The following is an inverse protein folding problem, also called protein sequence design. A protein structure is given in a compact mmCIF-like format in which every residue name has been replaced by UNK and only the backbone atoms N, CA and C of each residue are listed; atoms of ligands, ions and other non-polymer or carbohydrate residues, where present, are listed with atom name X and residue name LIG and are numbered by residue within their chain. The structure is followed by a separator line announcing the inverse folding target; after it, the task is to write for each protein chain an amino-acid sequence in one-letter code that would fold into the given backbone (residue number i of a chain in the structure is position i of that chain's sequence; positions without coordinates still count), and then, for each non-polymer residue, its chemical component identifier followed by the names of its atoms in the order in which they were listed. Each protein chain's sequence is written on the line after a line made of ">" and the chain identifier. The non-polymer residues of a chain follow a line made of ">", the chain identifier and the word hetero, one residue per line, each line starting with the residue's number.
data_IF_432599596741
#
_entry.id   IF_432599596741
#
_cell.length_a   1.000
_cell.length_b   1.000
_cell.length_c   1.000
_cell.angle_alpha   90.00
_cell.angle_beta   90.00
_cell.angle_gamma   90.00
#
_symmetry.space_group_name_H-M   'P 1'
#
loop_
_entity.id
_entity.type
_entity.pdbx_description
1 polymer ?
#
# COMPACT_ATOMS: atom_id res chain seq x y z
N UNK A 1 -26.48 -5.28 -1.50
CA UNK A 1 -24.98 -5.07 -1.51
C UNK A 1 -24.35 -4.47 -2.22
N UNK A 2 -24.00 -2.96 -2.38
CA UNK A 2 -23.11 -2.27 -3.93
C UNK A 2 -22.22 -2.92 -3.56
N UNK A 3 -21.43 -2.72 -5.03
CA UNK A 3 -19.46 -2.77 -4.68
C UNK A 3 -19.48 -2.37 -6.56
N UNK A 4 -18.21 -1.97 -6.43
CA UNK A 4 -17.77 -0.96 -7.86
C UNK A 4 -16.56 -1.34 -8.06
N UNK A 5 -16.14 -1.82 -9.43
CA UNK A 5 -14.85 -1.70 -9.72
C UNK A 5 -14.49 -0.30 -10.65
N UNK A 6 -13.05 0.03 -10.95
CA UNK A 6 -13.09 0.58 -11.85
C UNK A 6 -11.65 0.13 -12.70
N UNK A 7 -10.54 1.09 -14.07
CA UNK A 7 -10.23 0.36 -14.49
C UNK A 7 -10.13 1.05 -15.64
N UNK A 8 -10.03 0.42 -16.88
CA UNK A 8 -10.62 1.30 -18.52
C UNK A 8 -12.30 1.48 -18.05
N UNK A 9 -12.89 1.27 -17.39
CA UNK A 9 -14.20 1.51 -17.12
C UNK A 9 -14.67 1.78 -15.90
N UNK A 10 -15.81 1.75 -15.70
CA UNK A 10 -15.96 1.85 -14.16
C UNK A 10 -17.65 0.34 -14.72
N UNK A 11 -17.42 -0.35 -13.58
CA UNK A 11 -18.84 -1.30 -13.40
C UNK A 11 -18.98 -1.47 -11.91
N UNK A 12 -20.69 -1.55 -11.83
CA UNK A 12 -20.89 -1.78 -10.32
C UNK A 12 -22.46 -2.90 -10.27
N UNK A 13 -21.98 -3.32 -9.33
CA UNK A 13 -22.91 -4.68 -8.27
C UNK A 13 -24.10 -4.23 -7.90
N UNK A 14 -24.88 -4.48 -7.59
CA UNK A 14 -25.95 -4.55 -6.58
C UNK A 14 -26.35 -5.78 -5.97
N UNK A 15 -25.64 -6.68 -6.28
CA UNK A 15 -26.46 -8.10 -5.64
C UNK A 15 -25.22 -9.17 -5.33
N UNK A 16 -24.31 -8.02 -4.49
CA UNK A 16 -23.52 -8.39 -3.70
C UNK A 16 -22.15 -9.14 -4.55
N UNK A 17 -21.87 -8.40 -5.96
CA UNK A 17 -21.16 -8.85 -6.75
C UNK A 17 -21.16 -10.58 -7.45
N UNK A 18 -22.91 -10.61 -7.98
CA UNK A 18 -22.89 -12.36 -8.32
C UNK A 18 -23.48 -11.57 -9.59
N UNK A 19 -23.54 -10.00 -10.47
CA UNK A 19 -23.99 -9.54 -11.60
C UNK A 19 -23.09 -8.54 -11.37
N UNK A 20 -22.52 -7.80 -12.66
CA UNK A 20 -21.92 -6.54 -12.84
C UNK A 20 -22.54 -6.14 -14.14
N UNK A 21 -22.59 -4.44 -13.74
CA UNK A 21 -23.55 -3.81 -14.91
C UNK A 21 -22.06 -2.34 -15.29
N UNK A 22 -22.15 -2.31 -16.52
CA UNK A 22 -21.39 -1.22 -17.16
C UNK A 22 -22.19 0.02 -16.70
N UNK A 23 -21.51 0.74 -16.26
CA UNK A 23 -21.72 2.18 -15.59
C UNK A 23 -21.44 3.28 -17.10
N UNK A 24 -22.11 4.20 -17.09
CA UNK A 24 -21.88 5.33 -18.05
C UNK A 24 -21.17 6.45 -17.54
N UNK A 25 -19.86 6.04 -18.31
CA UNK A 25 -18.65 6.92 -17.73
C UNK A 25 -17.88 8.00 -18.82
N UNK A 26 -17.61 9.14 -18.38
CA UNK A 26 -16.61 9.81 -20.04
C UNK A 26 -15.37 8.38 -20.24
N UNK A 27 -15.91 8.60 -21.80
CA UNK A 27 -15.31 7.89 -22.85
C UNK A 27 -13.65 7.78 -22.62
N UNK A 28 -12.91 7.35 -22.75
CA UNK A 28 -11.33 7.09 -23.42
C UNK A 28 -10.42 7.78 -22.03
N UNK A 29 -11.07 7.54 -20.68
CA UNK A 29 -10.55 7.63 -19.57
C UNK A 29 -9.82 6.13 -18.77
N UNK A 30 -8.89 5.95 -17.70
CA UNK A 30 -8.31 5.02 -17.20
C UNK A 30 -8.04 5.60 -16.09
N UNK A 31 -9.15 4.83 -14.66
CA UNK A 31 -9.38 4.98 -13.24
C UNK A 31 -8.67 4.25 -12.54
N UNK A 32 -8.00 4.34 -11.50
CA UNK A 32 -6.87 3.88 -10.68
C UNK A 32 -7.20 3.76 -9.07
N UNK A 33 -8.38 4.44 -9.25
CA UNK A 33 -9.08 4.34 -7.96
C UNK A 33 -10.86 4.77 -7.91
N UNK A 34 -11.95 4.03 -7.02
CA UNK A 34 -13.02 3.92 -6.90
C UNK A 34 -13.58 3.82 -4.85
N UNK A 35 -14.32 4.90 -4.99
CA UNK A 35 -14.72 4.98 -3.78
C UNK A 35 -16.56 4.96 -3.71
N UNK A 36 -16.41 5.01 -2.65
CA UNK A 36 -18.22 5.41 -2.48
C UNK A 36 -18.34 6.11 -1.23
N UNK A 37 -19.01 7.07 -1.07
CA UNK A 37 -19.43 7.55 0.05
C UNK A 37 -20.33 7.08 1.41
N UNK A 38 -21.24 6.67 0.97
CA UNK A 38 -22.69 6.38 0.90
C UNK A 38 -23.27 5.45 -0.39
N UNK A 39 -24.23 4.68 -0.18
CA UNK A 39 -24.75 4.08 -0.98
C UNK A 39 -24.97 4.49 -3.00
N UNK A 40 -25.32 5.94 -3.03
CA UNK A 40 -25.84 6.98 -3.92
C UNK A 40 -24.13 7.59 -4.12
N UNK A 41 -23.36 8.04 -3.31
CA UNK A 41 -22.52 8.67 -3.62
C UNK A 41 -20.66 8.49 -3.95
N UNK A 42 -20.80 8.36 -5.39
CA UNK A 42 -19.32 7.55 -5.71
C UNK A 42 -18.40 8.54 -6.10
N UNK A 43 -17.41 8.75 -5.87
CA UNK A 43 -16.06 9.07 -6.71
C UNK A 43 -15.26 7.94 -7.48
N UNK A 44 -14.47 8.73 -8.41
CA UNK A 44 -13.85 7.80 -9.12
C UNK A 44 -12.27 8.46 -9.79
N UNK A 45 -11.20 8.17 -9.70
CA UNK A 45 -9.91 9.06 -10.40
C UNK A 45 -8.74 8.46 -10.97
N UNK A 46 -8.34 8.97 -12.14
CA UNK A 46 -7.17 8.60 -12.55
C UNK A 46 -5.95 9.52 -12.69
N UNK A 47 -5.46 8.87 -13.70
CA UNK A 47 -3.51 9.93 -14.10
C UNK A 47 -4.64 11.34 -14.72
N UNK A 48 -3.59 12.19 -15.15
CA UNK A 48 -4.35 13.63 -15.67
C UNK A 48 -5.31 14.35 -14.90
N UNK A 49 -5.79 14.67 -13.90
CA UNK A 49 -6.78 14.53 -13.09
C UNK A 49 -8.22 14.39 -13.20
N UNK A 50 -8.00 13.21 -13.92
CA UNK A 50 -9.02 12.33 -14.31
C UNK A 50 -10.10 12.23 -12.72
N UNK A 51 -11.05 12.85 -12.51
CA UNK A 51 -12.07 12.66 -11.29
C UNK A 51 -13.33 12.95 -12.32
N UNK A 52 -14.21 11.46 -12.07
CA UNK A 52 -15.36 12.22 -11.70
C UNK A 52 -16.65 11.60 -10.55
N UNK A 53 -17.67 12.09 -10.83
CA UNK A 53 -18.86 11.67 -9.58
C UNK A 53 -19.79 11.40 -9.68
N UNK A 54 -20.55 10.21 -8.85
CA UNK A 54 -21.85 9.74 -9.31
C UNK A 54 -22.46 9.53 -7.98
N UNK A 55 -24.05 10.03 -8.50
CA UNK A 55 -25.17 10.59 -7.04
C UNK A 55 -26.01 9.45 -7.21
N UNK A 56 -25.72 8.35 -7.58
CA UNK A 56 -27.17 7.40 -7.98
C UNK A 56 -26.59 6.11 -8.22
N UNK A 57 -25.17 5.21 -7.15
CA UNK A 57 -25.23 4.27 -6.87
C UNK A 57 -23.82 4.18 -7.52
N UNK A 58 -23.47 4.85 -8.91
CA UNK A 58 -22.67 4.11 -9.81
C UNK A 58 -23.20 4.16 -11.42
N UNK A 59 -24.43 4.33 -11.29
CA UNK A 59 -25.01 4.18 -12.51
C UNK A 59 -25.00 5.25 -13.68
N UNK A 60 -24.39 6.63 -13.24
CA UNK A 60 -23.88 7.85 -14.40
C UNK A 60 -23.13 8.34 -13.73
N UNK A 61 -21.69 8.71 -14.18
CA UNK A 61 -20.18 9.35 -13.48
C UNK A 61 -20.34 10.80 -14.30
N UNK A 62 -20.10 11.74 -13.95
CA UNK A 62 -19.79 12.99 -14.60
C UNK A 62 -18.93 13.53 -14.28
N UNK A 63 -17.69 14.43 -14.81
CA UNK A 63 -16.55 14.83 -15.03
C UNK A 63 -16.71 15.50 -13.61
N UNK A 64 -15.71 15.65 -12.56
CA UNK A 64 -15.77 16.97 -11.46
C UNK A 64 -14.41 17.37 -11.27
N UNK A 65 -14.29 18.30 -10.87
CA UNK A 65 -13.09 19.10 -10.70
C UNK A 65 -12.86 19.42 -9.52
N UNK A 66 -11.53 19.15 -8.95
CA UNK A 66 -10.71 19.06 -7.65
C UNK A 66 -10.14 21.18 -7.77
N UNK A 67 -9.84 21.76 -6.85
CA UNK A 67 -9.52 23.09 -6.67
C UNK A 67 -7.71 22.56 -6.85
N UNK A 68 -7.42 22.23 -7.88
CA UNK A 68 -6.25 22.16 -8.25
C UNK A 68 -4.94 23.38 -8.24
N UNK A 69 -3.67 23.53 -7.64
CA UNK A 69 -3.39 24.54 -7.50
C UNK A 69 -2.97 25.04 -9.00
N UNK A 70 -3.48 26.51 -9.01
CA UNK A 70 -3.60 27.51 -10.81
C UNK A 70 -2.14 27.06 -11.91
N UNK A 71 -0.98 26.55 -11.16
CA UNK A 71 0.06 26.63 -11.43
C UNK A 71 0.89 25.97 -10.59
N UNK A 72 1.16 24.52 -11.22
CA UNK A 72 2.19 23.87 -9.93
C UNK A 72 3.45 24.80 -10.31
N UNK A 73 4.38 25.25 -9.73
CA UNK A 73 5.88 25.78 -10.09
C UNK A 73 6.75 24.66 -9.71
N UNK A 74 7.35 23.94 -10.56
CA UNK A 74 8.74 23.48 -10.32
C UNK A 74 9.32 24.32 -10.01
N UNK A 75 10.25 23.62 -8.68
CA UNK A 75 11.04 24.31 -7.81
C UNK A 75 12.14 23.20 -7.44
N UNK A 76 13.12 23.46 -8.66
CA UNK A 76 14.07 22.20 -7.88
C UNK A 76 14.74 23.04 -6.67
N UNK A 77 15.21 22.79 -5.63
CA UNK A 77 16.02 23.32 -5.28
C UNK A 77 17.39 22.59 -5.81
N UNK A 78 18.98 23.83 -5.87
CA UNK A 78 20.36 22.83 -6.04
C UNK A 78 21.13 22.91 -5.04
N UNK A 79 20.17 22.99 -3.63
CA UNK A 79 20.65 23.34 -2.51
C UNK A 79 20.58 22.92 -1.25
N UNK A 80 19.84 21.59 -1.60
CA UNK A 80 19.71 20.08 -0.35
C UNK A 80 18.14 20.63 0.87
N UNK A 81 17.18 21.58 -0.25
CA UNK A 81 16.13 22.33 0.74
C UNK A 81 16.29 23.53 1.41
N UNK A 82 17.62 24.51 1.04
CA UNK A 82 17.95 25.08 2.07
C UNK A 82 17.26 26.31 1.03
N UNK A 83 17.16 26.76 -0.18
CA UNK A 83 16.19 27.92 -0.84
C UNK A 83 15.69 27.17 -2.27
N UNK A 84 14.33 28.17 -2.37
CA UNK A 84 13.70 27.69 -3.76
C UNK A 84 13.18 28.52 -4.41
N UNK A 85 14.06 28.68 -5.68
CA UNK A 85 13.54 29.81 -6.94
C UNK A 85 12.48 29.66 -7.81
N UNK A 86 12.32 30.43 -8.58
CA UNK A 86 11.68 30.54 -9.44
C UNK A 86 11.89 29.59 -11.03
N UNK A 87 10.88 29.10 -11.66
CA UNK A 87 11.23 28.77 -13.36
C UNK A 87 10.99 29.75 -14.19
N UNK A 88 11.61 29.94 -14.94
CA UNK A 88 11.01 31.14 -16.32
C UNK A 88 9.70 30.59 -16.62
N UNK A 89 9.24 31.35 -16.94
CA UNK A 89 7.40 31.15 -17.95
C UNK A 89 7.86 30.72 -19.19
N UNK A 90 8.72 30.81 -20.02
CA UNK A 90 8.56 30.25 -21.44
C UNK A 90 8.96 28.69 -21.83
N UNK A 91 9.08 27.76 -20.99
CA UNK A 91 9.52 26.29 -21.11
C UNK A 91 8.19 25.38 -20.73
N UNK A 92 7.26 25.32 -21.51
CA UNK A 92 6.38 24.33 -21.04
C UNK A 92 6.86 22.74 -21.25
N UNK A 93 7.35 22.42 -20.53
CA UNK A 93 7.95 20.99 -20.31
C UNK A 93 6.60 20.24 -21.01
N UNK A 94 6.75 19.04 -21.89
CA UNK A 94 6.16 18.15 -21.79
C UNK A 94 5.90 16.80 -21.92
N UNK A 95 7.12 16.97 -20.80
CA UNK A 95 7.17 15.72 -19.72
C UNK A 95 6.98 16.27 -18.40
N UNK A 96 6.44 16.91 -17.75
CA UNK A 96 5.63 17.16 -16.74
C UNK A 96 4.87 16.81 -16.19
N UNK A 97 5.15 16.09 -14.89
CA UNK A 97 4.10 15.13 -14.34
C UNK A 97 2.80 15.47 -14.34
N UNK A 98 2.04 13.93 -14.79
CA UNK A 98 0.18 14.19 -14.67
C UNK A 98 0.02 13.75 -13.14
N UNK A 99 -0.68 15.03 -12.88
CA UNK A 99 -1.30 14.71 -11.11
C UNK A 99 -1.94 13.89 -11.35
N UNK A 100 -2.00 12.28 -10.79
CA UNK A 100 -2.61 11.30 -10.23
C UNK A 100 -3.50 11.21 -9.06
N UNK A 101 -4.34 11.37 -8.85
CA UNK A 101 -5.25 10.52 -7.95
C UNK A 101 -5.20 9.00 -7.62
N UNK A 102 -4.51 8.68 -6.55
CA UNK A 102 -4.13 7.78 -6.01
C UNK A 102 -4.83 6.79 -5.25
N UNK A 103 -5.66 7.62 -4.24
CA UNK A 103 -6.23 7.29 -3.18
C UNK A 103 -7.94 7.71 -3.26
N UNK A 104 -9.06 7.63 -3.24
CA UNK A 104 -9.74 8.46 -2.66
C UNK A 104 -10.80 7.56 -1.43
N UNK A 105 -11.22 8.00 -0.21
CA UNK A 105 -11.41 7.30 1.24
C UNK A 105 -12.55 8.31 1.72
N UNK A 106 -13.49 7.85 2.14
CA UNK A 106 -14.78 7.98 2.98
C UNK A 106 -14.50 7.82 4.14
N UNK A 107 -14.70 8.12 5.29
CA UNK A 107 -14.69 7.84 7.10
C UNK A 107 -16.60 8.19 6.80
N UNK A 108 -17.18 8.71 6.06
CA UNK A 108 -18.90 8.25 6.25
C UNK A 108 -19.45 9.20 4.98
N UNK A 109 -20.45 9.20 5.35
CA UNK A 109 -21.10 9.66 3.98
C UNK A 109 -21.28 11.28 3.73
N UNK A 110 -20.39 12.23 4.61
CA UNK A 110 -20.32 13.17 4.39
C UNK A 110 -18.51 13.62 4.86
N UNK A 111 -17.69 12.88 5.37
CA UNK A 111 -16.18 13.09 4.94
C UNK A 111 -15.65 12.24 4.27
N UNK A 112 -14.54 13.21 3.41
CA UNK A 112 -13.80 12.24 2.90
C UNK A 112 -12.61 13.07 2.29
N UNK A 113 -11.67 12.24 1.83
CA UNK A 113 -10.46 12.62 1.45
C UNK A 113 -10.02 11.77 -0.29
N UNK A 114 -9.12 12.98 -0.68
CA UNK A 114 -8.51 12.32 -1.78
C UNK A 114 -6.67 12.76 -1.70
N UNK A 115 -6.03 11.64 -1.71
CA UNK A 115 -4.93 11.62 -1.72
C UNK A 115 -4.36 11.75 -3.21
N UNK A 116 -3.40 12.46 -3.84
CA UNK A 116 -2.72 12.68 -4.80
C UNK A 116 -1.37 12.33 -5.03
N UNK A 117 -0.63 12.13 -6.11
CA UNK A 117 0.42 11.43 -6.37
C UNK A 117 1.13 12.62 -7.53
N UNK A 118 1.83 12.88 -7.25
CA UNK A 118 2.50 13.94 -8.13
C UNK A 118 4.17 13.95 -8.28
N UNK A 119 4.70 13.07 -9.52
CA UNK A 119 5.80 12.64 -9.50
C UNK A 119 7.27 13.16 -9.17
N UNK A 120 6.88 14.42 -9.49
CA UNK A 120 8.27 15.68 -9.13
C UNK A 120 7.88 15.80 -7.51
N UNK A 121 7.66 15.02 -6.63
CA UNK A 121 8.40 15.67 -5.07
C UNK A 121 8.21 16.65 -4.37
N UNK A 122 6.90 17.54 -4.86
CA UNK A 122 7.11 18.95 -4.50
C UNK A 122 5.71 18.86 -3.39
N UNK A 123 4.52 18.48 -3.79
CA UNK A 123 3.32 18.70 -2.91
C UNK A 123 2.38 17.15 -2.95
N UNK A 124 2.25 16.59 -1.41
CA UNK A 124 1.07 15.50 -1.39
C UNK A 124 -0.11 16.76 -1.34
N UNK A 125 -1.01 16.91 -2.74
CA UNK A 125 -2.78 17.13 -2.22
C UNK A 125 -3.02 16.43 -1.48
N UNK A 126 -3.82 16.91 -0.55
CA UNK A 126 -4.84 16.38 0.15
C UNK A 126 -6.18 16.99 -0.40
N UNK A 127 -7.05 16.53 -0.68
CA UNK A 127 -8.41 17.39 -0.99
C UNK A 127 -9.11 16.60 0.28
N UNK A 128 -10.02 17.33 1.10
CA UNK A 128 -11.26 17.04 1.76
C UNK A 128 -12.75 17.77 1.27
N UNK A 129 -13.43 17.01 1.73
CA UNK A 129 -14.85 16.82 1.90
C UNK A 129 -15.69 17.13 2.99
N UNK A 130 -16.26 18.05 3.81
CA UNK A 130 -17.15 17.53 4.64
C UNK A 130 -18.57 17.41 4.28
N UNK A 131 -19.45 17.43 2.75
CA UNK A 131 -20.10 17.10 2.19
C UNK A 131 -20.56 16.63 0.95
N UNK A 132 -20.24 15.00 1.68
CA UNK A 132 -20.06 14.37 0.72
C UNK A 132 -19.85 14.25 -0.77
N UNK A 133 -18.80 15.23 -0.82
CA UNK A 133 -18.08 15.16 -2.11
C UNK A 133 -18.48 16.42 -2.89
N UNK A 134 -19.60 16.80 -2.62
CA UNK A 134 -20.18 17.33 -3.37
C UNK A 134 -19.55 19.11 -3.46
N UNK A 135 -18.16 19.09 -2.17
CA UNK A 135 -17.44 20.50 -2.87
C UNK A 135 -16.24 19.78 -1.82
N UNK A 136 -15.26 20.29 -2.56
CA UNK A 136 -13.49 20.16 -2.31
C UNK A 136 -12.87 21.12 -2.13
N UNK A 137 -12.64 20.89 -0.59
CA UNK A 137 -11.17 21.81 -0.77
C UNK A 137 -9.72 21.28 0.00
N UNK A 138 -9.02 22.21 -0.95
CA UNK A 138 -7.39 21.71 -0.72
C UNK A 138 -6.86 21.97 0.72
N UNK A 139 -6.67 20.38 1.26
CA UNK A 139 -5.75 20.61 2.81
C UNK A 139 -4.52 20.54 2.12
N UNK A 140 -3.48 21.27 2.92
CA UNK A 140 -2.11 20.76 2.70
C UNK A 140 -1.82 20.45 3.62
N UNK A 141 -1.55 18.98 4.10
CA UNK A 141 -0.36 18.08 5.46
C UNK A 141 0.61 18.79 5.86
N UNK A 142 1.13 19.83 5.60
CA UNK A 142 2.44 20.37 5.62
C UNK A 142 3.33 19.75 5.81
N UNK A 143 4.13 18.90 4.33
CA UNK A 143 5.07 18.43 4.14
C UNK A 143 5.15 18.18 2.55
N UNK A 144 6.62 17.89 2.30
CA UNK A 144 6.85 17.60 1.01
C UNK A 144 7.09 16.25 0.83
N UNK A 145 6.83 15.58 -0.27
CA UNK A 145 7.29 14.37 -0.73
C UNK A 145 5.61 13.44 -1.21
N UNK A 146 5.72 12.17 -1.07
CA UNK A 146 4.72 11.08 -1.53
C UNK A 146 4.02 10.26 -0.46
N UNK A 147 2.97 10.09 -0.21
CA UNK A 147 2.19 9.47 0.95
C UNK A 147 2.07 8.13 -0.21
N UNK A 148 2.71 6.75 0.55
CA UNK A 148 2.33 5.94 0.08
C UNK A 148 1.85 4.42 1.25
N UNK A 149 1.42 4.94 2.00
CA UNK A 149 1.24 3.87 3.30
C UNK A 149 0.24 4.20 4.13
N UNK A 150 -0.95 3.84 4.55
CA UNK A 150 -1.89 4.39 5.29
C UNK A 150 -2.20 2.70 5.91
N UNK A 151 -2.38 3.07 7.22
CA UNK A 151 -3.18 2.17 8.30
C UNK A 151 -4.17 3.18 9.06
N UNK A 152 -5.42 2.47 9.02
CA UNK A 152 -6.55 3.09 9.87
C UNK A 152 -6.70 1.83 11.15
N UNK A 153 -7.30 1.69 12.13
CA UNK A 153 -7.96 0.96 13.03
C UNK A 153 -9.38 1.23 12.11
N UNK A 154 -10.28 0.01 12.79
CA UNK A 154 -11.31 -0.48 12.46
C UNK A 154 -11.87 0.63 13.24
N UNK A 155 -12.05 1.56 13.46
CA UNK A 155 -13.06 2.71 14.23
C UNK A 155 -13.16 3.70 12.96
N UNK A 156 -12.42 3.69 11.65
CA UNK A 156 -11.80 4.86 10.82
C UNK A 156 -11.45 6.26 11.57
N UNK A 157 -11.32 6.57 12.79
CA UNK A 157 -11.08 8.19 12.90
C UNK A 157 -9.43 7.77 13.77
N UNK A 158 -8.58 6.87 13.82
CA UNK A 158 -7.42 6.32 14.00
C UNK A 158 -6.70 5.96 12.89
N UNK A 159 -5.55 7.26 12.76
CA UNK A 159 -5.13 6.62 11.31
C UNK A 159 -3.69 7.52 11.02
N UNK A 160 -2.92 6.22 10.81
CA UNK A 160 -1.51 6.86 10.23
C UNK A 160 -0.88 6.69 8.80
N UNK A 161 -0.28 7.43 7.98
CA UNK A 161 0.47 7.64 7.02
C UNK A 161 1.93 8.48 7.39
N UNK A 162 2.57 7.64 5.99
CA UNK A 162 3.93 8.57 5.73
C UNK A 162 4.26 7.95 3.78
N UNK A 163 5.70 7.71 3.87
CA UNK A 163 5.37 7.28 2.31
C UNK A 163 7.19 8.03 1.91
N UNK A 164 7.50 7.61 0.67
CA UNK A 164 8.75 8.20 0.04
C UNK A 164 8.57 9.70 0.04
N UNK A 165 9.92 9.93 0.27
CA UNK A 165 10.51 11.75 0.28
C UNK A 165 9.37 12.26 0.96
N UNK A 166 8.71 11.64 1.88
CA UNK A 166 7.81 13.12 2.43
C UNK A 166 8.78 13.25 3.82
N UNK A 167 9.27 13.47 3.94
CA UNK A 167 10.18 13.50 5.40
C UNK A 167 10.02 13.61 6.82
N UNK A 168 8.55 13.62 6.78
CA UNK A 168 7.57 13.45 7.87
C UNK A 168 6.75 12.43 7.97
N UNK A 169 6.11 12.02 9.33
CA UNK A 169 4.98 10.62 9.71
C UNK A 169 3.94 11.69 9.56
N UNK A 170 2.70 11.04 9.26
CA UNK A 170 1.27 11.88 9.57
C UNK A 170 0.41 10.83 10.45
N UNK A 171 -0.26 11.51 11.80
CA UNK A 171 -1.58 11.15 12.08
C UNK A 171 -3.08 11.33 12.46
N UNK A 172 -3.89 11.04 12.17
CA UNK A 172 -5.10 11.49 12.40
C UNK A 172 -5.93 10.68 13.70
N UNK A 173 -6.87 11.37 14.28
CA UNK A 173 -7.72 10.75 15.45
C UNK A 173 -9.11 11.19 15.21
N UNK A 174 -9.45 11.73 14.08
CA UNK A 174 -10.71 12.57 13.45
C UNK A 174 -10.79 11.62 12.15
N UNK A 175 -10.14 10.55 11.77
CA UNK A 175 -10.69 9.69 10.32
C UNK A 175 -10.06 10.48 9.26
N UNK A 176 -9.02 11.60 9.52
CA UNK A 176 -8.61 12.32 8.52
C UNK A 176 -8.75 13.42 8.39
N UNK A 177 -9.60 14.31 9.19
CA UNK A 177 -9.93 15.86 9.13
C UNK A 177 -8.90 16.88 9.50
N UNK A 178 -8.47 16.22 10.15
CA UNK A 178 -6.66 16.90 11.02
C UNK A 178 -5.98 15.83 10.73
N UNK A 179 -4.52 16.39 9.90
CA UNK A 179 -3.46 15.40 10.01
C UNK A 179 -2.61 16.26 10.78
N UNK A 180 -1.90 15.64 11.91
CA UNK A 180 -0.73 16.17 12.43
C UNK A 180 0.35 15.43 11.90
N UNK A 181 1.41 16.30 11.57
CA UNK A 181 2.85 15.71 10.90
C UNK A 181 4.19 15.76 12.12
N UNK A 182 5.06 14.90 12.17
CA UNK A 182 5.92 14.41 12.93
C UNK A 182 7.61 14.00 12.00
N UNK A 183 7.65 14.78 12.28
CA UNK A 183 9.22 14.77 11.10
C UNK A 183 10.02 13.85 12.12
N UNK A 184 10.45 12.93 11.57
CA UNK A 184 11.19 11.22 11.68
C UNK A 184 12.76 11.83 11.06
N UNK A 185 12.79 12.82 10.56
CA UNK A 185 14.24 13.14 10.73
C UNK A 185 14.36 13.70 8.80
N UNK A 186 15.30 14.27 8.65
CA UNK A 186 15.34 15.21 7.02
C UNK A 186 15.26 14.24 6.15
N UNK A 187 14.66 14.48 5.14
CA UNK A 187 15.00 13.44 4.04
C UNK A 187 14.46 11.49 4.43
N UNK A 188 13.51 11.94 5.16
CA UNK A 188 12.99 10.40 5.84
C UNK A 188 12.13 9.88 5.11
N UNK A 189 12.45 8.50 4.26
CA UNK A 189 11.23 7.54 3.84
C UNK A 189 10.80 6.72 4.45
N UNK A 190 9.52 6.70 5.38
CA UNK A 190 8.58 5.53 5.46
C UNK A 190 8.49 4.75 4.90
N UNK A 191 8.74 3.97 5.05
CA UNK A 191 8.78 2.55 4.26
C UNK A 191 7.61 1.43 4.52
N UNK A 192 7.47 1.64 5.90
CA UNK A 192 6.45 0.60 6.46
C UNK A 192 5.87 1.14 7.58
N UNK A 193 4.57 0.87 8.40
CA UNK A 193 4.36 1.10 9.82
C UNK A 193 3.46 0.05 10.40
N UNK A 194 3.32 -0.02 11.48
CA UNK A 194 2.35 -0.76 12.38
C UNK A 194 1.81 -0.54 13.27
N UNK A 195 0.46 0.27 13.63
CA UNK A 195 0.00 0.22 14.80
C UNK A 195 -0.82 -0.95 15.31
N UNK A 196 -0.59 -1.40 16.61
CA UNK A 196 -1.22 -2.39 17.23
C UNK A 196 -2.79 -2.00 17.77
N UNK A 197 -2.79 -0.52 18.44
CA UNK A 197 -3.75 0.15 18.59
C UNK A 197 -3.81 1.81 18.47
N UNK A 198 -4.46 2.48 19.39
CA UNK A 198 -4.75 3.90 19.44
C UNK A 198 -3.42 4.22 19.66
N UNK A 199 -2.41 3.85 20.75
CA UNK A 199 -1.69 4.50 21.12
C UNK A 199 -0.04 3.61 21.14
N UNK A 200 0.11 2.49 20.69
CA UNK A 200 1.34 1.39 20.28
C UNK A 200 1.69 1.35 19.13
N UNK A 201 2.73 1.75 18.55
CA UNK A 201 3.26 1.31 17.07
C UNK A 201 4.61 1.64 16.60
N UNK A 202 5.16 1.36 15.30
CA UNK A 202 5.91 1.14 14.73
C UNK A 202 6.09 1.86 13.57
N UNK A 203 7.51 2.39 12.93
CA UNK A 203 7.24 2.64 11.75
C UNK A 203 8.79 2.71 11.41
N UNK A 204 8.68 2.15 10.35
CA UNK A 204 10.28 2.42 9.33
C UNK A 204 10.98 3.70 9.01
N UNK A 205 11.81 4.63 9.25
CA UNK A 205 12.43 5.57 8.51
C UNK A 205 13.52 5.10 8.47
N UNK A 206 13.86 5.77 7.18
CA UNK A 206 14.98 5.35 6.15
C UNK A 206 15.44 6.82 5.89
N UNK A 207 16.52 7.10 6.26
CA UNK A 207 17.17 8.42 6.13
C UNK A 207 17.94 7.92 4.67
N UNK A 208 17.72 9.37 3.46
CA UNK A 208 18.66 8.61 2.51
C UNK A 208 19.96 9.78 2.66
N UNK A 209 21.28 9.50 3.05
CA UNK A 209 22.44 9.92 3.18
C UNK A 209 23.06 10.10 2.55
N UNK A 210 23.52 9.49 1.00
CA UNK A 210 23.77 9.64 -0.55
C UNK A 210 23.15 10.02 -1.60
N UNK A 211 23.44 10.82 -2.47
CA UNK A 211 22.93 10.85 -3.58
C UNK A 211 24.38 11.13 -4.86
N UNK A 212 24.50 10.21 -5.84
CA UNK A 212 25.74 10.56 -7.09
C UNK A 212 24.29 10.55 -8.23
N UNK A 213 24.60 12.40 -8.63
CA UNK A 213 23.63 12.80 -9.67
C UNK A 213 22.43 12.74 -8.96
N UNK A 214 21.22 12.71 -10.00
CA UNK A 214 20.06 11.92 -9.66
C UNK A 214 19.52 11.10 -8.78
N UNK A 215 21.05 9.95 -8.88
CA UNK A 215 20.61 8.69 -8.21
C UNK A 215 20.48 8.53 -6.38
N UNK A 216 20.05 8.05 -5.76
CA UNK A 216 19.88 7.47 -4.33
C UNK A 216 20.80 6.20 -4.36
N UNK A 217 22.17 6.36 -3.95
CA UNK A 217 23.47 5.40 -3.77
C UNK A 217 23.32 4.62 -2.50
N UNK A 218 22.85 5.73 -1.23
CA UNK A 218 22.49 4.70 -0.19
C UNK A 218 21.54 5.41 0.72
N UNK A 219 20.64 4.17 1.49
CA UNK A 219 19.91 4.79 2.83
C UNK A 219 20.39 4.14 3.71
N UNK A 220 19.85 4.55 4.97
CA UNK A 220 20.27 4.08 6.24
C UNK A 220 18.96 3.88 7.52
N UNK A 221 18.17 3.22 7.09
CA UNK A 221 16.85 2.62 8.10
C UNK A 221 17.21 2.69 9.35
N UNK A 222 16.09 2.91 10.18
CA UNK A 222 15.96 2.94 11.61
C UNK A 222 14.57 2.36 12.05
N UNK A 223 14.21 1.81 13.22
CA UNK A 223 13.01 1.38 13.89
C UNK A 223 12.56 2.92 14.99
N UNK A 224 11.27 2.72 14.79
CA UNK A 224 10.89 3.98 15.46
C UNK A 224 9.47 3.51 16.42
N UNK A 225 9.51 3.83 17.51
CA UNK A 225 8.28 3.24 18.18
C UNK A 225 7.73 4.25 18.91
N UNK A 226 6.51 4.34 18.90
CA UNK A 226 5.17 5.12 19.72
C UNK A 226 4.92 4.16 20.44
N UNK A 227 4.44 5.27 21.55
CA UNK A 227 3.49 4.57 22.65
C UNK A 227 2.16 5.79 23.14
N UNK A 228 2.36 7.07 22.43
CA UNK A 228 1.21 8.13 22.15
C UNK A 228 0.39 8.22 20.72
N UNK A 229 0.36 7.26 20.09
CA UNK A 229 -0.46 6.76 19.34
C UNK A 229 0.35 7.75 17.83
N UNK A 230 1.75 7.86 17.64
CA UNK A 230 2.25 8.78 16.69
C UNK A 230 2.51 10.06 16.93
N UNK A 231 2.07 10.51 18.11
CA UNK A 231 2.37 11.91 18.60
C UNK A 231 3.67 12.28 18.67
N UNK A 232 4.64 10.86 19.54
CA UNK A 232 6.19 11.50 19.33
C UNK A 232 6.92 9.50 19.57
N UNK A 233 8.01 9.64 18.18
CA UNK A 233 8.83 8.83 18.53
C UNK A 233 10.06 8.45 19.06
N UNK A 234 9.69 7.51 19.60
CA UNK A 234 11.55 6.98 20.20
C UNK A 234 13.00 6.00 18.93
N UNK A 235 12.98 6.54 18.69
CA UNK A 235 14.28 5.42 17.46
C UNK A 235 15.02 5.02 18.30
N UNK A 236 14.53 3.17 18.04
CA UNK A 236 14.88 1.91 19.03
C UNK A 236 16.19 1.10 18.54
N UNK A 237 16.29 0.93 17.10
CA UNK A 237 17.43 0.38 16.71
C UNK A 237 17.41 1.23 14.91
N UNK A 238 19.22 1.46 14.85
CA UNK A 238 19.53 1.78 13.60
C UNK A 238 19.92 3.37 13.60
N UNK A 239 20.30 3.85 12.32
CA UNK A 239 20.73 5.28 12.78
C UNK A 239 19.58 6.59 13.15
N UNK A 240 19.99 7.70 14.05
CA UNK A 240 21.33 7.63 14.67
C UNK A 240 21.58 7.12 16.03
N UNK A 241 20.66 5.53 16.41
CA UNK A 241 20.95 5.10 17.40
C UNK A 241 22.08 4.71 18.25
N UNK A 242 22.82 3.86 17.10
CA UNK A 242 24.41 3.57 17.43
C UNK A 242 25.50 4.96 17.19
N UNK A 243 24.95 5.57 17.02
CA UNK A 243 25.83 6.89 16.87
C UNK A 243 26.55 7.32 15.46
N UNK A 244 27.07 6.10 15.22
CA UNK A 244 27.65 6.98 13.46
C UNK A 244 26.88 5.90 12.29
N UNK A 245 26.69 7.02 11.35
CA UNK A 245 25.95 7.11 10.26
C UNK A 245 27.02 5.53 9.46
N UNK A 246 26.87 4.27 9.33
CA UNK A 246 27.14 3.31 9.38
C UNK A 246 26.65 3.25 7.33
N UNK A 247 27.37 3.60 6.21
CA UNK A 247 27.04 3.81 4.52
C UNK A 247 27.70 2.23 4.16
N UNK A 248 27.16 1.02 3.69
CA UNK A 248 25.86 0.89 3.83
C UNK A 248 25.05 0.02 5.09
N UNK A 249 24.16 0.89 5.48
CA UNK A 249 23.47 0.28 6.65
C UNK A 249 22.19 -0.34 6.18
N UNK A 250 21.26 -0.94 6.85
CA UNK A 250 20.26 -1.81 6.46
C UNK A 250 19.28 -0.56 6.52
N UNK A 251 18.74 -1.22 5.12
CA UNK A 251 17.63 -0.44 4.79
C UNK A 251 16.33 -1.24 5.20
N UNK A 252 15.05 -0.93 6.52
CA UNK A 252 14.29 -1.58 6.96
C UNK A 252 13.20 -1.45 5.85
N UNK A 253 12.80 -2.71 5.68
CA UNK A 253 11.54 -2.40 4.46
C UNK A 253 10.02 -2.99 4.98
N UNK A 254 9.87 -4.33 6.00
CA UNK A 254 8.68 -4.78 6.35
C UNK A 254 8.87 -4.72 7.99
N UNK A 255 8.04 -4.83 8.55
CA UNK A 255 7.93 -4.59 10.85
C UNK A 255 6.44 -5.73 10.61
N UNK A 256 6.82 -6.52 11.75
CA UNK A 256 5.52 -7.57 11.76
C UNK A 256 5.51 -7.43 13.21
N UNK A 257 4.41 -7.45 13.74
CA UNK A 257 4.14 -7.39 15.25
C UNK A 257 3.04 -8.35 15.61
N UNK A 258 2.73 -9.32 15.65
CA UNK A 258 1.57 -10.57 16.17
C UNK A 258 1.12 -10.01 17.37
N UNK A 259 2.03 -9.13 18.43
CA UNK A 259 1.76 -8.63 19.70
C UNK A 259 2.62 -7.30 20.23
N UNK A 260 1.96 -6.89 21.63
CA UNK A 260 2.52 -5.48 21.34
C UNK A 260 4.51 -5.97 22.44
N UNK A 261 4.54 -7.05 22.40
CA UNK A 261 6.36 -7.37 23.26
C UNK A 261 7.01 -7.95 22.07
N UNK A 262 6.53 -8.63 21.11
CA UNK A 262 7.19 -9.46 19.81
C UNK A 262 6.96 -8.95 18.92
N UNK A 263 8.42 -8.43 18.22
CA UNK A 263 8.55 -8.02 17.10
C UNK A 263 9.45 -8.28 16.18
N UNK A 264 9.28 -7.71 14.66
CA UNK A 264 10.10 -8.04 13.73
C UNK A 264 10.47 -7.59 12.26
N UNK A 265 11.69 -7.12 12.13
CA UNK A 265 11.85 -6.20 11.22
C UNK A 265 12.37 -6.73 9.87
N UNK A 266 12.08 -6.83 9.03
CA UNK A 266 12.99 -7.18 7.68
C UNK A 266 14.11 -6.26 6.96
N UNK A 267 15.12 -6.14 7.13
CA UNK A 267 16.36 -5.13 6.98
C UNK A 267 17.30 -6.20 5.66
N UNK A 268 17.62 -4.84 4.56
CA UNK A 268 18.47 -5.61 3.52
C UNK A 268 19.90 -4.67 3.62
N UNK A 269 20.47 -4.57 2.62
CA UNK A 269 21.64 -3.73 2.60
C UNK A 269 21.56 -2.75 1.21
N UNK A 270 22.13 -1.48 1.28
CA UNK A 270 21.40 -0.71 0.31
C UNK A 270 21.38 -0.76 -1.41
N UNK A 271 20.45 -0.37 -1.65
CA UNK A 271 20.43 -0.39 -2.90
C UNK A 271 21.46 0.28 -4.40
N UNK A 272 22.53 0.45 -3.97
CA UNK A 272 23.63 -0.08 -5.00
C UNK A 272 24.43 -0.89 -4.47
N UNK A 273 24.48 -2.02 -4.90
CA UNK A 273 25.65 -3.00 -5.09
C UNK A 273 25.15 -4.71 -5.05
N UNK A 274 25.70 -5.52 -4.87
CA UNK A 274 24.82 -6.81 -5.08
C UNK A 274 24.33 -7.00 -4.30
N UNK A 275 22.72 -7.72 -4.54
CA UNK A 275 22.18 -8.04 -3.21
C UNK A 275 22.53 -8.53 -2.07
N UNK A 276 23.13 -7.60 -1.04
CA UNK A 276 23.28 -8.68 0.25
C UNK A 276 21.98 -9.43 0.75
N UNK A 277 21.93 -10.85 1.70
CA UNK A 277 21.28 -11.66 2.50
C UNK A 277 20.39 -10.34 3.27
N UNK A 278 19.60 -10.37 3.15
CA UNK A 278 18.21 -9.92 4.54
C UNK A 278 18.63 -10.11 5.26
N UNK A 279 18.13 -9.59 6.42
CA UNK A 279 18.12 -9.56 8.05
C UNK A 279 16.81 -9.52 8.54
N UNK A 280 16.77 -10.65 9.58
CA UNK A 280 15.44 -10.57 10.31
C UNK A 280 16.38 -10.18 11.66
N UNK A 281 15.57 -8.54 11.85
CA UNK A 281 15.63 -8.13 13.24
C UNK A 281 14.51 -8.73 14.58
N UNK A 282 14.98 -9.29 15.55
CA UNK A 282 14.06 -9.13 16.57
C UNK A 282 13.89 -8.83 17.92
N UNK A 283 12.65 -8.25 18.28
CA UNK A 283 12.96 -7.93 19.38
C UNK A 283 11.51 -8.44 20.69
N UNK A 284 11.18 -8.81 21.80
CA UNK A 284 10.20 -9.55 22.66
C UNK A 284 10.75 -8.69 23.93
N UNK A 285 10.39 -7.60 23.68
CA UNK A 285 10.28 -6.10 24.94
C UNK A 285 9.50 -5.46 24.10
N UNK A 286 9.29 -5.45 23.32
CA UNK A 286 8.65 -4.36 22.30
C UNK A 286 9.23 -3.09 21.72
N UNK A 287 10.64 -3.73 21.25
CA UNK A 287 11.49 -2.47 20.76
C UNK A 287 12.61 -2.22 21.84
N UNK A 288 12.49 -2.12 23.32
CA UNK A 288 13.70 -1.67 23.67
C UNK A 288 15.05 -2.18 23.70
N UNK A 289 15.04 -3.46 23.10
CA UNK A 289 15.96 -3.93 22.51
C UNK A 289 15.53 -4.78 21.05
N UNK A 290 16.96 -4.83 20.41
CA UNK A 290 16.92 -5.45 18.92
C UNK A 290 17.82 -5.91 18.72
N UNK A 291 18.19 -6.92 17.90
CA UNK A 291 19.17 -7.74 17.80
C UNK A 291 18.48 -8.79 16.32
N UNK A 292 19.51 -8.74 15.38
CA UNK A 292 19.72 -9.46 14.24
C UNK A 292 19.50 -10.92 14.86
N UNK A 293 18.77 -11.70 14.49
CA UNK A 293 18.25 -13.20 14.62
C UNK A 293 18.92 -13.76 13.66
N UNK A 294 18.21 -13.45 12.73
CA UNK A 294 19.28 -14.68 10.94
C UNK A 294 19.17 -13.51 9.46
N UNK A 295 19.61 -14.24 9.10
CA UNK A 295 20.12 -13.96 7.95
C UNK A 295 19.55 -14.85 6.48
N UNK A 296 18.52 -13.95 5.77
CA UNK A 296 17.86 -14.74 5.13
C UNK A 296 18.64 -14.88 3.37
N UNK A 297 18.77 -16.31 2.91
CA UNK A 297 19.76 -15.73 1.37
C UNK A 297 18.72 -15.03 0.23
N UNK A 298 19.66 -13.96 -0.02
CA UNK A 298 18.79 -12.81 -0.76
C UNK A 298 17.47 -12.58 -1.23
N UNK A 299 17.30 -11.42 -1.70
CA UNK A 299 15.81 -11.20 -2.38
C UNK A 299 14.49 -10.93 -1.51
N UNK A 300 14.39 -11.21 -0.04
CA UNK A 300 13.04 -11.24 0.88
C UNK A 300 13.08 -9.48 0.65
N UNK A 301 11.62 -9.80 0.55
CA UNK A 301 10.48 -8.01 0.49
C UNK A 301 9.28 -8.44 1.34
N UNK A 302 8.87 -9.06 1.55
CA UNK A 302 7.67 -9.38 2.55
C UNK A 302 7.83 -10.30 3.54
N UNK A 303 7.69 -10.09 5.26
CA UNK A 303 7.86 -10.68 6.30
C UNK A 303 6.61 -10.45 6.91
N UNK A 304 6.00 -12.10 7.22
CA UNK A 304 4.43 -12.06 8.42
C UNK A 304 4.60 -12.79 9.62
N UNK A 305 4.51 -12.89 10.75
CA UNK A 305 4.43 -13.37 11.52
C UNK A 305 2.72 -13.34 11.94
N UNK A 306 2.32 -14.37 12.78
CA UNK A 306 1.06 -14.78 12.54
C UNK A 306 0.98 -15.05 14.13
N UNK A 307 2.27 -15.18 15.16
CA UNK A 307 2.37 -15.16 16.85
C UNK A 307 4.05 -15.04 17.01
N UNK A 308 4.36 -15.49 18.10
CA UNK A 308 5.97 -14.89 18.29
C UNK A 308 6.85 -16.41 17.96
N UNK A 309 6.18 -17.39 17.10
CA UNK A 309 6.77 -18.54 16.76
C UNK A 309 7.18 -18.60 15.51
N UNK A 310 5.54 -18.65 14.91
CA UNK A 310 5.31 -18.49 13.56
C UNK A 310 5.27 -17.44 12.74
N UNK A 311 5.84 -17.15 11.31
CA UNK A 311 6.31 -16.32 10.39
C UNK A 311 7.06 -16.97 9.06
N UNK A 312 6.17 -16.23 8.08
CA UNK A 312 6.79 -16.38 6.70
C UNK A 312 7.49 -15.09 5.82
N UNK A 313 7.87 -15.38 4.88
CA UNK A 313 8.91 -14.68 4.35
C UNK A 313 8.46 -14.95 2.82
N UNK A 314 8.48 -13.87 2.06
CA UNK A 314 8.20 -14.00 0.30
C UNK A 314 9.49 -13.50 -0.71
N UNK A 315 10.04 -13.96 -1.30
CA UNK A 315 11.53 -14.16 -2.38
C UNK A 315 10.85 -13.67 -3.34
N UNK A 316 11.92 -12.53 -4.30
CA UNK A 316 11.40 -11.77 -5.16
C UNK A 316 12.16 -13.08 -6.59
N UNK A 317 12.93 -13.89 -6.39
CA UNK A 317 13.33 -14.45 -7.56
C UNK A 317 12.64 -15.98 -7.48
N UNK A 318 12.08 -16.04 -9.19
CA UNK A 318 11.28 -17.52 -9.91
C UNK A 318 12.00 -18.46 -9.44
N UNK A 319 11.16 -19.31 -8.74
CA UNK A 319 11.54 -20.93 -8.44
C UNK A 319 11.97 -20.84 -7.18
N UNK A 320 12.00 -20.18 -6.20
CA UNK A 320 12.59 -19.72 -4.41
C UNK A 320 11.08 -20.19 -4.26
N UNK A 321 10.56 -20.56 -3.13
CA UNK A 321 9.80 -20.95 -2.38
C UNK A 321 9.41 -20.34 -1.37
N UNK A 322 8.10 -19.82 -0.97
CA UNK A 322 7.93 -18.66 0.26
C UNK A 322 8.72 -19.64 1.33
N UNK A 323 9.15 -18.79 2.41
CA UNK A 323 10.51 -19.46 3.39
C UNK A 323 9.06 -19.26 4.77
N UNK A 324 9.03 -20.34 5.71
CA UNK A 324 8.44 -20.48 7.04
C UNK A 324 9.36 -20.97 8.07
N UNK A 325 9.17 -20.27 9.42
CA UNK A 325 9.58 -19.98 10.36
C UNK A 325 8.54 -20.88 11.55
N UNK A 326 8.86 -21.82 12.33
CA UNK A 326 8.61 -21.90 13.32
C UNK A 326 8.56 -22.19 15.04
N UNK A 327 10.20 -21.60 14.54
CA UNK A 327 10.55 -20.96 15.81
C UNK A 327 11.17 -19.47 16.15
N UNK A 328 10.57 -18.59 16.05
CA UNK A 328 10.51 -16.89 15.72
C UNK A 328 11.47 -16.35 15.26
N UNK A 329 11.75 -17.37 14.12
CA UNK A 329 12.54 -16.48 13.11
C UNK A 329 14.20 -16.97 13.30
N UNK A 330 14.36 -17.70 14.21
CA UNK A 330 15.84 -17.96 14.77
C UNK A 330 16.17 -19.61 13.49
N UNK A 331 15.17 -20.23 12.58
CA UNK A 331 15.69 -20.92 11.79
C UNK A 331 14.57 -20.59 10.68
N UNK A 332 14.46 -20.88 9.43
CA UNK A 332 13.68 -20.71 8.17
C UNK A 332 14.22 -21.76 7.06
N UNK A 333 12.85 -22.39 6.77
CA UNK A 333 12.59 -23.55 5.84
C UNK A 333 12.27 -23.05 4.64
N UNK A 334 12.51 -23.49 3.54
CA UNK A 334 11.68 -22.96 2.31
C UNK A 334 10.72 -24.30 1.78
N UNK A 335 9.24 -23.71 1.74
CA UNK A 335 8.36 -24.41 1.46
C UNK A 335 8.43 -25.27 0.26
N UNK A 336 8.98 -26.42 0.45
CA UNK A 336 9.22 -26.99 -0.98
C UNK A 336 7.84 -27.67 -1.47
N UNK A 337 7.07 -27.77 -0.55
CA UNK A 337 5.62 -28.46 -1.18
C UNK A 337 5.05 -27.48 -2.19
N UNK A 338 5.46 -26.13 -1.81
CA UNK A 338 5.16 -25.17 -3.36
C UNK A 338 5.96 -24.25 -3.53
N UNK A 339 6.55 -24.85 -4.25
CA UNK A 339 7.48 -24.28 -4.86
C UNK A 339 7.48 -24.57 -6.47
N UNK A 340 7.25 -25.36 -6.95
CA UNK A 340 6.70 -25.26 -8.14
C UNK A 340 5.57 -24.20 -8.93
N UNK A 341 4.98 -23.72 -7.70
CA UNK A 341 3.76 -22.40 -8.25
C UNK A 341 4.52 -21.37 -7.57
N UNK A 342 6.21 -21.39 -7.26
CA UNK A 342 6.37 -19.97 -6.56
C UNK A 342 6.77 -18.99 -7.85
N UNK A 343 6.39 -18.20 -8.74
CA UNK A 343 6.46 -17.46 -9.48
C UNK A 343 7.74 -16.40 -9.73
N UNK A 344 8.17 -15.96 -8.28
CA UNK A 344 8.69 -15.01 -7.87
C UNK A 344 7.69 -13.88 -8.52
N UNK A 345 8.54 -12.48 -8.41
CA UNK A 345 8.57 -10.99 -8.59
C UNK A 345 7.49 -10.70 -7.20
N UNK A 346 7.08 -9.55 -6.87
CA UNK A 346 6.43 -8.85 -5.94
C UNK A 346 4.75 -9.55 -5.73
N UNK A 347 4.89 -9.44 -4.43
CA UNK A 347 3.98 -9.87 -3.80
C UNK A 347 3.62 -10.14 -2.08
N UNK A 348 2.47 -10.17 -1.73
CA UNK A 348 2.39 -9.85 -0.06
C UNK A 348 2.00 -11.29 0.51
N UNK A 349 2.06 -10.95 2.23
CA UNK A 349 1.50 -12.35 2.76
C UNK A 349 0.24 -11.41 3.66
N UNK A 350 -1.11 -12.20 3.82
CA UNK A 350 -1.55 -11.70 4.00
C UNK A 350 -2.67 -12.49 5.24
N UNK A 351 -2.81 -12.47 6.41
CA UNK A 351 -3.71 -13.50 7.56
C UNK A 351 -4.33 -12.53 7.85
N UNK A 352 -5.79 -12.88 7.56
CA UNK A 352 -7.30 -12.63 8.05
C UNK A 352 -7.22 -12.75 9.86
N UNK A 353 -6.81 -14.20 10.00
CA UNK A 353 -6.80 -14.44 11.37
C UNK A 353 -5.77 -15.84 11.68
N UNK A 354 -5.27 -16.38 12.90
CA UNK A 354 -4.07 -17.06 13.46
C UNK A 354 -4.32 -18.58 11.97
N UNK A 355 -5.70 -18.99 11.27
CA UNK A 355 -6.10 -20.08 10.75
C UNK A 355 -5.87 -19.62 9.15
N UNK A 356 -6.56 -18.45 8.84
CA UNK A 356 -6.90 -17.98 7.31
C UNK A 356 -5.56 -17.09 7.07
N UNK A 357 -4.83 -17.76 5.72
CA UNK A 357 -4.16 -16.69 5.26
C UNK A 357 -3.77 -17.29 3.45
N UNK A 358 -3.40 -15.99 2.78
CA UNK A 358 -3.10 -16.12 1.55
C UNK A 358 -2.10 -15.35 1.09
N UNK A 359 -1.42 -15.85 0.28
CA UNK A 359 -0.08 -15.49 -0.77
C UNK A 359 -0.31 -15.22 -2.25
N UNK A 360 -0.19 -13.75 -2.36
CA UNK A 360 -0.48 -13.28 -3.77
C UNK A 360 1.13 -13.14 -4.05
N UNK A 361 1.33 -13.38 -5.48
CA UNK A 361 2.60 -13.41 -5.67
C UNK A 361 2.15 -13.30 -7.37
N UNK A 362 2.84 -12.00 -7.81
CA UNK A 362 2.43 -11.80 -9.65
C UNK A 362 4.27 -12.38 -10.07
N UNK A 363 4.59 -12.68 -11.21
CA UNK A 363 6.14 -13.15 -11.44
C UNK A 363 6.53 -11.99 -12.02
N UNK A 364 8.08 -12.07 -12.19
CA UNK A 364 8.73 -10.71 -12.74
C UNK A 364 8.60 -10.02 -14.09
N UNK A 365 8.24 -9.16 -14.30
CA UNK A 365 8.36 -7.87 -15.43
C UNK A 365 8.41 -8.13 -16.27
N UNK A 366 9.99 -9.40 -16.61
CA UNK A 366 10.45 -9.50 -17.62
C UNK A 366 10.46 -11.14 -18.65
N UNK A 367 9.71 -12.20 -17.60
CA UNK A 367 8.93 -13.42 -18.24
C UNK A 367 7.81 -13.33 -18.66
N UNK A 368 7.37 -13.13 -19.90
CA UNK A 368 5.91 -13.56 -20.54
C UNK A 368 4.85 -13.83 -19.64
N UNK A 369 3.88 -12.75 -19.80
CA UNK A 369 2.73 -13.05 -19.16
C UNK A 369 2.06 -14.39 -18.84
N UNK A 370 2.13 -14.39 -17.39
CA UNK A 370 1.15 -15.73 -17.42
C UNK A 370 1.57 -16.25 -15.52
N UNK A 371 2.72 -16.29 -14.99
CA UNK A 371 3.25 -16.68 -13.60
C UNK A 371 2.94 -15.72 -12.83
N UNK A 372 1.76 -16.33 -12.08
CA UNK A 372 1.31 -15.63 -10.74
C UNK A 372 0.64 -16.68 -9.85
N UNK A 373 0.26 -16.89 -8.61
CA UNK A 373 -0.01 -17.79 -7.01
C UNK A 373 -0.58 -17.10 -6.82
N UNK A 374 -1.90 -17.69 -6.07
CA UNK A 374 -2.74 -17.53 -5.25
C UNK A 374 -2.38 -18.99 -4.46
N UNK A 375 -1.91 -18.37 -3.13
CA UNK A 375 -2.30 -19.59 -2.25
C UNK A 375 -3.12 -19.32 -1.21
N UNK A 376 -3.65 -20.27 -0.69
CA UNK A 376 -4.31 -20.17 0.54
C UNK A 376 -4.00 -21.33 1.69
N UNK A 377 -3.93 -21.05 3.01
CA UNK A 377 -4.29 -21.69 4.03
C UNK A 377 -5.67 -21.60 4.97
N UNK A 378 -5.83 -22.77 5.79
CA UNK A 378 -6.86 -22.77 6.53
C UNK A 378 -6.40 -23.59 8.34
N UNK A 379 -5.23 -23.51 7.96
CA UNK A 379 -4.56 -24.19 9.29
C UNK A 379 -3.30 -23.38 9.95
N UNK A 380 -3.22 -21.81 9.56
CA UNK A 380 -1.95 -21.10 10.09
C UNK A 380 -1.14 -21.26 8.78
N UNK A 381 -1.29 -21.87 8.25
CA UNK A 381 -0.12 -21.68 6.99
C UNK A 381 0.59 -23.49 7.36
N UNK A 382 0.04 -24.38 7.99
CA UNK A 382 0.43 -25.87 7.83
C UNK A 382 0.40 -26.59 6.24
N UNK A 383 -0.46 -26.24 5.71
CA UNK A 383 -0.81 -26.49 3.95
C UNK A 383 -1.48 -25.43 3.16
N UNK A 384 -0.57 -25.31 1.98
CA UNK A 384 -1.28 -24.09 1.34
C UNK A 384 -1.56 -25.05 0.23
N UNK A 385 -2.87 -24.50 0.15
CA UNK A 385 -3.41 -24.88 -1.34
C UNK A 385 -3.37 -23.85 -2.78
N UNK A 386 -2.63 -24.77 -3.51
CA UNK A 386 -2.80 -23.33 -5.00
C UNK A 386 -4.05 -23.46 -5.62
N UNK A 387 -4.33 -22.34 -5.73
CA UNK A 387 -5.52 -22.33 -6.12
C UNK A 387 -5.32 -21.69 -7.82
N UNK A 388 -4.89 -22.85 -8.24
CA UNK A 388 -4.50 -22.75 -9.73
C UNK A 388 -5.66 -22.67 -11.05
N UNK A 389 -6.93 -22.20 -10.45
CA UNK A 389 -8.31 -22.18 -10.94
C UNK A 389 -8.38 -21.44 -11.69
N UNK A 390 -7.85 -20.06 -11.63
CA UNK A 390 -7.93 -18.53 -11.66
C UNK A 390 -7.50 -17.86 -13.20
N UNK A 391 -8.02 -17.14 -13.61
CA UNK A 391 -8.30 -16.59 -15.50
C UNK A 391 -6.86 -15.67 -15.16
N UNK A 392 -6.20 -15.52 -16.77
CA UNK A 392 -4.76 -14.91 -17.43
C UNK A 392 -5.10 -13.42 -17.03
N UNK A 393 -3.71 -13.12 -16.34
CA UNK A 393 -3.62 -11.31 -16.27
C UNK A 393 -2.55 -11.23 -14.98
N UNK A 394 -2.11 -10.30 -14.56
CA UNK A 394 -1.63 -9.67 -13.38
C UNK A 394 -2.86 -9.09 -12.42
N UNK A 395 -2.30 -9.57 -11.50
CA UNK A 395 -3.87 -9.02 -10.29
C UNK A 395 -3.46 -7.93 -9.56
N UNK A 396 -4.14 -6.84 -9.84
CA UNK A 396 -3.77 -5.52 -8.98
C UNK A 396 -4.58 -5.66 -7.57
N UNK A 397 -5.36 -6.05 -7.49
CA UNK A 397 -6.38 -6.09 -6.29
C UNK A 397 -6.99 -7.16 -5.64
N UNK A 398 -6.63 -7.48 -4.56
CA UNK A 398 -7.25 -8.69 -3.81
C UNK A 398 -8.34 -7.82 -3.04
N UNK A 399 -10.02 -8.13 -2.92
CA UNK A 399 -10.32 -7.55 -1.35
C UNK A 399 -11.36 -8.74 -0.88
N UNK A 400 -11.50 -8.79 0.77
CA UNK A 400 -12.15 -9.99 1.31
C UNK A 400 -12.78 -9.01 1.82
N UNK A 401 -14.06 -8.95 2.12
CA UNK A 401 -15.06 -8.23 2.81
C UNK A 401 -15.47 -9.16 4.25
N UNK A 402 -15.20 -9.95 4.54
CA UNK A 402 -15.21 -11.02 5.26
C UNK A 402 -14.32 -12.45 4.99
N UNK A 403 -14.29 -13.76 5.99
CA UNK A 403 -13.54 -14.41 5.73
C UNK A 403 -13.74 -15.56 4.59
N UNK A 404 -15.19 -15.30 4.15
CA UNK A 404 -15.98 -16.14 3.51
C UNK A 404 -15.77 -15.07 1.79
N UNK A 405 -16.26 -14.31 1.58
CA UNK A 405 -16.07 -13.69 0.98
C UNK A 405 -15.26 -12.54 0.18
N UNK A 406 -14.58 -12.94 -1.06
CA UNK A 406 -13.35 -12.35 -1.48
C UNK A 406 -13.70 -12.08 -2.92
N UNK A 407 -12.98 -10.95 -3.73
CA UNK A 407 -13.09 -10.84 -5.41
C UNK A 407 -11.07 -10.26 -5.57
N UNK A 408 -10.89 -11.00 -6.85
CA UNK A 408 -9.80 -10.51 -7.13
C UNK A 408 -10.07 -9.89 -9.05
N UNK A 409 -9.40 -8.97 -8.90
CA UNK A 409 -9.78 -7.77 -10.46
C UNK A 409 -8.06 -7.70 -11.04
N UNK A 410 -7.98 -8.03 -12.24
CA UNK A 410 -6.82 -7.98 -13.26
C UNK A 410 -6.97 -7.34 -14.35
N UNK A 411 -5.72 -7.36 -15.27
CA UNK A 411 -5.36 -6.63 -16.05
C UNK A 411 -5.64 -7.19 -17.93
N UNK A 412 -6.87 -8.12 -17.41
CA UNK A 412 -7.98 -8.49 -18.76
C UNK A 412 -9.20 -7.90 -18.33
N UNK A 413 -9.79 -7.39 -17.30
CA UNK A 413 -10.87 -7.09 -17.32
C UNK A 413 -11.94 -8.31 -16.26
N UNK A 414 -11.35 -9.21 -16.08
CA UNK A 414 -11.69 -10.45 -15.39
C UNK A 414 -12.20 -10.10 -14.03
N UNK A 415 -13.16 -10.06 -13.28
CA UNK A 415 -13.84 -10.17 -11.91
C UNK A 415 -13.70 -11.45 -11.68
N UNK A 416 -13.19 -11.75 -11.07
CA UNK A 416 -13.10 -13.85 -9.90
C UNK A 416 -13.57 -13.69 -8.75
N UNK A 417 -14.63 -14.26 -8.00
CA UNK A 417 -14.68 -14.04 -6.87
C UNK A 417 -14.99 -15.44 -6.06
N UNK A 418 -14.69 -15.20 -4.68
CA UNK A 418 -15.05 -16.34 -3.69
C UNK A 418 -16.20 -16.41 -2.53
N UNK A 419 -16.98 -17.38 -2.20
CA UNK A 419 -17.93 -17.37 -1.04
C UNK A 419 -17.08 -18.30 -0.14
N UNK A 420 -16.09 -19.39 -0.14
CA UNK A 420 -15.59 -20.16 0.80
C UNK A 420 -14.38 -19.93 0.87
N UNK A 421 -13.97 -18.83 1.12
CA UNK A 421 -12.82 -18.24 1.60
C UNK A 421 -11.81 -18.35 0.62
N UNK A 422 -11.67 -18.96 -0.56
CA UNK A 422 -11.23 -18.77 -1.73
C UNK A 422 -10.27 -20.09 -2.56
N UNK A 423 -11.59 -21.14 -1.67
CA UNK A 423 -11.49 -22.65 -2.08
C UNK A 423 -11.77 -22.98 -3.72
N UNK A 424 -13.09 -21.84 -3.79
CA UNK A 424 -13.11 -21.70 -5.65
C UNK A 424 -13.25 -20.33 -5.81
N UNK A 425 -12.85 -20.18 -6.73
CA UNK A 425 -13.90 -18.67 -7.33
C UNK A 425 -13.63 -18.57 -8.86
N UNK A 426 -15.09 -18.13 -8.63
CA UNK A 426 -16.18 -17.99 -10.25
C UNK A 426 -15.81 -16.94 -11.30
N UNK A 427 -15.64 -17.18 -12.02
CA UNK A 427 -15.10 -16.48 -13.27
C UNK A 427 -16.50 -15.54 -13.35
N UNK A 428 -16.50 -13.91 -13.32
CA UNK A 428 -17.28 -13.03 -13.70
C UNK A 428 -16.85 -12.30 -14.58
N UNK A 429 -17.89 -11.56 -15.35
CA UNK A 429 -17.49 -10.34 -16.42
C UNK A 429 -18.07 -9.27 -15.64
N UNK A 430 -17.13 -8.06 -16.27
CA UNK A 430 -17.42 -6.92 -15.50
C UNK A 430 -18.42 -6.34 -16.58
N UNK A 431 -18.35 -6.89 -18.06
CA UNK A 431 -19.41 -6.27 -18.99
C UNK A 431 -18.69 -5.17 -19.71
N UNK A 432 -17.34 -4.43 -19.38
CA UNK A 432 -16.96 -3.85 -20.51
C UNK A 432 -16.72 -4.11 -21.49
N UNK A 433 -16.62 -3.63 -22.84
CA UNK A 433 -16.21 -3.92 -23.91
C UNK A 433 -15.06 -3.52 -24.22
N UNK A 434 -14.30 -4.72 -24.51
CA UNK A 434 -12.72 -4.49 -25.21
C UNK A 434 -11.52 -5.36 -24.22
N UNK A 435 -10.75 -4.98 -24.35
CA UNK A 435 -9.33 -5.28 -23.28
C UNK A 435 -9.23 -4.58 -22.31
N UNK A 436 -9.67 -4.29 -21.20
CA UNK A 436 -10.05 -3.86 -20.00
C UNK A 436 -8.88 -4.12 -19.18
N UNK A 437 -8.37 -3.22 -18.29
CA UNK A 437 -7.10 -3.11 -16.80
C UNK A 437 -8.16 -2.67 -15.96
N UNK A 438 -8.69 -3.92 -15.02
CA UNK A 438 -8.82 -3.58 -14.06
C UNK A 438 -8.07 -3.30 -12.56
N UNK A 439 -8.17 -1.94 -12.05
CA UNK A 439 -7.37 -1.73 -10.80
C UNK A 439 -7.62 -1.48 -9.43
N UNK A 440 -8.93 -1.66 -9.20
CA UNK A 440 -9.51 -0.64 -7.70
C UNK A 440 -10.68 -1.89 -8.08
N UNK A 441 -11.47 -2.37 -6.61
CA UNK A 441 -13.03 -3.16 -6.02
C UNK A 441 -12.90 -2.53 -4.99
N UNK A 442 -13.90 -2.16 -4.75
CA UNK A 442 -14.75 -1.46 -3.20
C UNK A 442 -16.24 -2.06 -3.30
N UNK A 443 -16.50 -2.42 -2.38
CA UNK A 443 -17.77 -2.54 -1.64
C UNK A 443 -17.92 -1.76 0.00
N UNK A 444 -19.32 -1.21 -0.36
CA UNK A 444 -19.60 -0.54 1.00
C UNK A 444 -20.35 -1.70 2.07
N UNK A 445 -19.76 -1.51 3.21
CA UNK A 445 -20.07 -2.55 4.56
C UNK A 445 -20.19 -1.67 5.76
N UNK A 446 -20.44 -2.61 6.59
CA UNK A 446 -20.65 -2.14 8.13
C UNK A 446 -19.57 -1.86 8.79
N UNK A 447 -17.88 -2.04 8.40
CA UNK A 447 -16.52 -1.88 8.42
C UNK A 447 -15.80 -0.71 7.64
N UNK A 448 -16.74 -0.15 6.63
CA UNK A 448 -16.00 0.56 5.60
C UNK A 448 -16.80 1.79 5.52
N UNK A 449 -17.85 1.92 5.76
CA UNK A 449 -19.11 3.23 5.96
C UNK A 449 -20.08 3.14 6.88
N UNK A 450 -20.51 3.71 7.81
CA UNK A 450 -21.47 4.50 8.58
C UNK A 450 -20.96 5.14 9.79
#
# INVERSE_FOLDING_TARGET
>A
MHGWICGSGIAYTEDGGQTWHRADTPTGQFYETVEFADDLNGFAGGVDKVFVRSVDGGHTWNSASLPWPAKGRVIETRDQGKSFGRFPENGIDKEAPRPEIGVIYFLNDQEGWIGTNVADRLDTVLFYTDNGGASWTRRSIGGQGRIDLFQFLADGLRGWTGGLFSGDFYRTYDGGGKWESISLGPSTHILDLQFLDQDVGWALPNVVGRYEGNTIVDMEGSIAKSVDGGKSFQLQYGWPVDGAYKSPGPQFLDVSFPDAAHGWALGRHTYSGPMLPARVYFTDSGGADWRVLSELEFGVHSLHFTNELRGFALHQDAGVPPFETRDGGKTWFGRQDIRQVSPGGWGDIVFADDQYGWIVQNGHYDLNIGDRTLLRTTDGGDNWEVINKIQRGGYHSLYFLDRERGWMVNDYGFIESTTDSGETWTLQRSNLDGVMRLRSIYFVDEFSGW
#
